data_IF_253964401530
#
_entry.id   IF_253964401530
#
_cell.length_a   1.000
_cell.length_b   1.000
_cell.length_c   1.000
_cell.angle_alpha   90.00
_cell.angle_beta   90.00
_cell.angle_gamma   90.00
#
_symmetry.space_group_name_H-M   'P 1'
#
loop_
_entity.id
_entity.type
_entity.pdbx_description
1 polymer ?
#
# COMPACT_ATOMS: atom_id res chain seq x y z
N UNK A 1 31.56 -2.80 0.16
CA UNK A 1 30.37 -3.60 1.19
C UNK A 1 29.65 -4.68 0.68
N UNK A 2 29.62 -6.16 0.96
CA UNK A 2 28.81 -6.68 0.22
C UNK A 2 27.02 -6.62 0.64
N UNK A 3 26.03 -6.26 -0.54
CA UNK A 3 25.00 -6.18 -0.29
C UNK A 3 23.93 -7.14 0.35
N UNK A 4 23.60 -6.66 1.62
CA UNK A 4 22.90 -7.75 2.46
C UNK A 4 21.54 -8.08 1.37
N UNK A 5 21.08 -8.26 0.63
CA UNK A 5 20.05 -9.03 -0.03
C UNK A 5 19.54 -10.24 0.15
N UNK A 6 18.60 -10.95 0.26
CA UNK A 6 18.23 -11.88 0.14
C UNK A 6 18.17 -12.79 -1.33
N UNK A 7 18.58 -14.03 -1.15
CA UNK A 7 18.18 -14.77 -2.67
C UNK A 7 16.89 -14.72 -2.85
N UNK A 8 16.46 -15.11 -3.92
CA UNK A 8 15.35 -14.90 -4.94
C UNK A 8 14.52 -16.27 -4.62
N UNK A 9 14.99 -17.15 -4.51
CA UNK A 9 14.56 -18.72 -3.77
C UNK A 9 13.97 -18.50 -2.12
N UNK A 10 14.76 -17.43 -1.50
CA UNK A 10 14.26 -17.17 -0.27
C UNK A 10 12.90 -16.32 -0.15
N UNK A 11 12.92 -15.29 -1.07
CA UNK A 11 11.84 -14.74 -1.05
C UNK A 11 10.68 -15.31 -1.96
N UNK A 12 11.01 -15.86 -2.50
CA UNK A 12 10.04 -16.66 -3.20
C UNK A 12 9.34 -17.85 -2.30
N UNK A 13 9.67 -18.23 -1.57
CA UNK A 13 9.11 -18.75 -0.57
C UNK A 13 8.95 -18.09 0.78
N UNK A 14 9.08 -17.16 0.72
CA UNK A 14 8.61 -15.97 2.13
C UNK A 14 7.05 -15.93 1.42
N UNK A 15 7.02 -15.84 0.52
CA UNK A 15 5.75 -14.74 -0.17
C UNK A 15 4.71 -15.85 -0.90
N UNK A 16 4.76 -17.10 -1.17
CA UNK A 16 4.32 -18.01 -1.20
C UNK A 16 3.87 -18.46 0.67
N UNK A 17 4.72 -18.85 1.25
CA UNK A 17 4.20 -19.05 2.23
C UNK A 17 3.41 -18.10 3.46
N UNK A 18 3.54 -16.91 2.89
CA UNK A 18 2.67 -16.06 3.21
C UNK A 18 1.09 -15.82 2.92
N UNK A 19 1.18 -16.25 1.39
CA UNK A 19 0.18 -16.54 0.79
C UNK A 19 -0.72 -17.48 1.42
N UNK A 20 -0.15 -18.20 1.60
CA UNK A 20 -0.87 -19.97 1.96
C UNK A 20 -1.29 -20.00 3.32
N UNK A 21 -0.61 -19.14 4.33
CA UNK A 21 -0.31 -19.45 5.56
C UNK A 21 0.09 -21.27 5.84
N UNK A 22 0.68 -21.73 4.86
CA UNK A 22 1.05 -23.51 5.07
C UNK A 22 2.28 -23.43 4.31
N UNK A 23 3.07 -24.22 4.94
CA UNK A 23 4.55 -24.73 4.05
C UNK A 23 4.59 -25.63 3.40
N UNK A 24 3.40 -26.68 3.88
CA UNK A 24 3.24 -27.53 2.73
C UNK A 24 2.73 -27.38 1.74
N UNK A 25 1.82 -26.57 1.49
CA UNK A 25 1.09 -25.44 0.50
C UNK A 25 1.94 -25.07 -0.33
N UNK A 26 2.81 -24.57 0.32
CA UNK A 26 3.88 -23.48 -0.67
C UNK A 26 4.73 -24.15 -1.27
N UNK A 27 4.99 -25.28 -0.43
CA UNK A 27 6.08 -25.94 -0.81
C UNK A 27 5.26 -26.96 -2.13
N UNK A 28 4.01 -27.45 -1.93
CA UNK A 28 3.37 -27.75 -3.24
C UNK A 28 3.70 -26.68 -4.36
N UNK A 29 3.43 -25.79 -4.29
CA UNK A 29 3.04 -24.46 -5.11
C UNK A 29 4.70 -24.57 -5.99
N UNK A 30 5.50 -24.49 -5.40
CA UNK A 30 6.99 -24.31 -5.90
C UNK A 30 7.60 -25.18 -5.78
N UNK A 31 7.04 -26.50 -6.20
CA UNK A 31 7.57 -28.03 -6.48
C UNK A 31 8.73 -28.43 -5.43
N UNK A 32 8.69 -28.02 -4.33
CA UNK A 32 9.69 -27.85 -3.03
C UNK A 32 8.92 -29.04 -2.06
N UNK A 33 10.28 -29.70 -1.53
CA UNK A 33 9.74 -29.81 0.08
C UNK A 33 9.59 -29.06 1.15
N UNK A 34 9.25 -28.94 1.55
CA UNK A 34 8.39 -28.68 3.48
C UNK A 34 10.09 -28.07 3.82
N UNK A 35 10.68 -29.02 3.75
CA UNK A 35 12.08 -28.49 4.81
C UNK A 35 12.48 -27.96 3.91
N UNK A 36 12.30 -27.72 2.87
CA UNK A 36 13.45 -26.98 1.91
C UNK A 36 12.80 -25.52 1.67
N UNK A 37 11.31 -25.05 1.99
CA UNK A 37 10.63 -24.27 2.04
C UNK A 37 11.09 -23.29 3.73
N UNK A 38 10.94 -24.27 4.51
CA UNK A 38 11.31 -23.98 6.21
C UNK A 38 12.98 -22.96 6.15
N UNK A 39 13.70 -24.29 5.18
CA UNK A 39 15.23 -23.72 5.21
C UNK A 39 14.78 -22.44 4.45
N UNK A 40 14.59 -22.21 3.47
CA UNK A 40 14.59 -21.29 3.32
C UNK A 40 14.20 -19.65 3.72
N UNK A 41 13.25 -19.96 4.38
CA UNK A 41 12.50 -18.36 5.23
C UNK A 41 13.54 -18.62 6.86
N UNK A 42 13.65 -19.72 7.53
CA UNK A 42 15.22 -19.45 8.46
C UNK A 42 15.94 -18.92 7.53
N UNK A 43 16.48 -18.98 6.40
CA UNK A 43 17.82 -18.36 6.06
C UNK A 43 17.55 -16.71 5.80
N UNK A 44 16.33 -16.21 5.25
CA UNK A 44 15.47 -15.15 5.34
C UNK A 44 15.56 -14.21 7.03
N UNK A 45 14.74 -15.13 7.91
CA UNK A 45 14.83 -14.32 9.05
C UNK A 45 16.19 -14.19 9.56
N UNK A 46 17.17 -15.31 9.27
CA UNK A 46 18.72 -14.95 9.81
C UNK A 46 19.45 -14.07 9.09
N UNK A 47 19.05 -13.31 7.71
CA UNK A 47 19.41 -12.07 7.14
C UNK A 47 19.36 -11.23 7.83
N UNK A 48 17.81 -11.30 8.27
CA UNK A 48 16.72 -9.57 8.66
C UNK A 48 17.08 -9.91 9.99
N UNK A 49 17.91 -10.40 10.97
CA UNK A 49 17.86 -10.66 12.48
C UNK A 49 16.78 -10.64 13.11
N UNK A 50 15.31 -11.05 12.48
CA UNK A 50 14.03 -11.02 12.51
C UNK A 50 13.24 -11.90 12.15
N UNK A 51 12.06 -12.33 13.35
CA UNK A 51 10.95 -13.59 12.87
C UNK A 51 10.17 -12.68 12.19
N UNK A 52 9.58 -13.12 11.19
CA UNK A 52 8.60 -13.00 10.02
C UNK A 52 7.22 -13.85 9.98
N UNK A 53 7.55 -14.89 10.87
CA UNK A 53 6.52 -15.60 11.14
C UNK A 53 5.99 -16.24 13.00
N UNK A 54 5.29 -16.03 13.37
CA UNK A 54 4.60 -16.93 14.52
C UNK A 54 3.93 -18.38 14.18
N UNK A 55 4.78 -19.20 14.95
CA UNK A 55 3.79 -20.62 15.38
C UNK A 55 3.10 -20.98 16.47
N UNK A 56 1.88 -20.86 15.22
CA UNK A 56 0.48 -21.22 15.92
C UNK A 56 -0.02 -22.85 15.68
N UNK A 57 1.14 -23.94 16.20
CA UNK A 57 0.75 -25.22 15.94
C UNK A 57 1.15 -25.62 14.21
N UNK A 58 0.70 -26.37 13.72
CA UNK A 58 0.31 -26.70 12.52
C UNK A 58 0.34 -25.38 11.28
N UNK A 59 -0.22 -24.23 11.89
CA UNK A 59 -0.59 -23.44 11.06
C UNK A 59 0.76 -22.27 11.07
N UNK A 60 0.95 -21.44 10.60
CA UNK A 60 1.85 -20.34 10.40
C UNK A 60 0.99 -18.80 9.72
N UNK A 61 1.52 -18.17 10.61
CA UNK A 61 1.40 -16.73 10.75
C UNK A 61 1.73 -15.70 10.24
N UNK A 62 1.82 -15.26 9.95
CA UNK A 62 2.95 -13.38 9.60
C UNK A 62 2.32 -13.01 11.04
N UNK A 63 3.78 -12.37 11.52
CA UNK A 63 3.88 -11.71 12.84
C UNK A 63 3.71 -9.74 12.22
N UNK A 64 3.39 -8.59 12.62
CA UNK A 64 3.41 -7.64 11.85
C UNK A 64 4.70 -7.65 11.35
N UNK A 65 5.86 -7.78 11.15
CA UNK A 65 6.65 -7.11 10.33
C UNK A 65 6.78 -8.25 9.07
N UNK A 66 6.61 -9.16 9.50
CA UNK A 66 6.24 -10.10 7.90
C UNK A 66 5.24 -9.60 7.01
N UNK A 67 4.26 -9.57 7.53
CA UNK A 67 2.84 -8.66 7.08
C UNK A 67 3.43 -7.56 6.04
N UNK A 68 4.06 -7.11 6.90
CA UNK A 68 4.61 -5.51 6.13
C UNK A 68 5.81 -6.01 5.30
N UNK A 69 6.36 -6.66 5.34
CA UNK A 69 7.73 -7.21 4.43
C UNK A 69 7.01 -7.78 3.42
N UNK A 70 6.31 -9.14 3.75
CA UNK A 70 5.30 -9.44 2.28
C UNK A 70 4.66 -8.92 1.30
N UNK A 71 4.13 -7.68 1.53
CA UNK A 71 3.66 -7.11 0.83
C UNK A 71 4.79 -6.16 -0.19
N UNK A 72 6.00 -6.06 0.11
CA UNK A 72 6.94 -5.15 -0.31
C UNK A 72 7.67 -6.39 -1.13
N UNK A 73 8.02 -7.50 -0.49
CA UNK A 73 8.86 -8.37 -1.63
C UNK A 73 7.88 -9.15 -2.94
N UNK A 74 6.14 -8.93 -2.25
CA UNK A 74 5.41 -9.29 -3.74
C UNK A 74 5.34 -8.46 -4.53
N UNK A 75 5.32 -7.00 -4.35
CA UNK A 75 5.79 -6.10 -5.55
C UNK A 75 6.66 -6.36 -5.76
N UNK A 76 7.95 -6.47 -5.63
CA UNK A 76 9.42 -6.58 -5.64
C UNK A 76 9.33 -7.86 -7.21
N UNK A 77 8.73 -9.08 -6.20
CA UNK A 77 9.13 -9.85 -7.19
C UNK A 77 7.88 -10.24 -8.51
N UNK A 78 6.89 -9.41 -8.08
CA UNK A 78 6.11 -8.94 -9.41
C UNK A 78 6.61 -8.18 -10.56
N UNK A 79 7.54 -6.76 -10.09
CA UNK A 79 8.14 -6.27 -11.08
C UNK A 79 9.82 -6.93 -11.71
N UNK A 80 10.35 -7.56 -11.04
CA UNK A 80 11.56 -8.48 -11.47
C UNK A 80 10.86 -9.26 -12.53
N UNK A 81 9.82 -10.34 -11.96
CA UNK A 81 8.92 -10.86 -13.04
C UNK A 81 8.77 -10.32 -14.53
N UNK A 82 8.35 -9.03 -14.55
CA UNK A 82 7.76 -8.51 -15.62
C UNK A 82 9.31 -7.45 -16.39
N UNK A 83 9.79 -7.09 -15.33
CA UNK A 83 11.28 -6.85 -16.12
C UNK A 83 11.87 -8.14 -16.82
N UNK A 84 12.25 -9.02 -16.12
CA UNK A 84 12.44 -10.56 -16.66
C UNK A 84 12.19 -11.22 -18.33
N UNK A 85 10.25 -10.80 -18.33
CA UNK A 85 10.01 -10.97 -19.87
C UNK A 85 9.90 -10.39 -20.83
N UNK A 86 10.98 -8.68 -20.59
CA UNK A 86 10.25 -7.81 -21.41
C UNK A 86 12.11 -8.10 -22.04
N UNK A 87 13.09 -8.37 -21.05
CA UNK A 87 14.07 -8.57 -21.59
C UNK A 87 14.49 -10.34 -22.56
N UNK A 88 13.28 -11.32 -22.41
CA UNK A 88 13.04 -12.56 -22.93
C UNK A 88 12.49 -12.27 -24.37
N UNK A 89 11.75 -11.16 -24.61
CA UNK A 89 11.93 -11.01 -25.90
C UNK A 89 10.23 -11.81 -25.83
N UNK A 90 9.83 -12.32 -24.59
CA UNK A 90 8.61 -13.12 -24.41
C UNK A 90 7.64 -11.96 -25.37
N UNK A 91 6.20 -11.93 -25.83
CA UNK A 91 6.09 -10.94 -26.36
C UNK A 91 4.74 -10.26 -25.90
N UNK A 92 5.12 -10.13 -24.53
CA UNK A 92 3.62 -9.02 -23.61
C UNK A 92 3.67 -8.31 -25.33
N UNK A 93 2.23 -8.33 -26.32
CA UNK A 93 2.24 -7.54 -26.99
C UNK A 93 2.25 -5.86 -26.27
N UNK A 94 2.09 -5.20 -25.90
CA UNK A 94 2.45 -4.15 -25.20
C UNK A 94 3.30 -3.53 -24.55
N UNK A 95 3.51 -2.29 -24.21
CA UNK A 95 4.73 -1.46 -23.89
C UNK A 95 3.51 -1.60 -22.29
N UNK A 96 4.48 -1.94 -21.13
CA UNK A 96 3.93 -1.92 -19.77
C UNK A 96 3.76 -0.28 -19.54
N UNK A 97 2.85 -0.01 -18.32
CA UNK A 97 2.87 1.49 -17.80
C UNK A 97 2.47 1.07 -16.12
N UNK A 98 3.76 1.37 -15.54
CA UNK A 98 3.61 0.96 -14.27
C UNK A 98 3.60 2.54 -13.02
N UNK A 99 2.05 2.35 -12.68
CA UNK A 99 1.55 3.77 -11.85
C UNK A 99 1.22 3.19 -9.97
N UNK A 100 1.79 4.31 -9.40
CA UNK A 100 1.94 4.17 -7.94
C UNK A 100 0.75 4.93 -8.21
N UNK A 101 -0.70 4.74 -6.90
CA UNK A 101 -1.82 5.34 -7.13
C UNK A 101 -1.93 5.43 -5.61
N UNK A 102 -2.86 6.24 -4.82
CA UNK A 102 -3.55 6.05 -3.82
C UNK A 102 -4.46 4.96 -3.41
N UNK A 103 -4.67 4.22 -2.96
CA UNK A 103 -5.91 3.03 -3.04
C UNK A 103 -7.12 3.14 -2.96
N UNK A 104 -7.52 4.01 -2.31
CA UNK A 104 -9.20 4.37 -2.68
C UNK A 104 -9.18 5.39 -3.85
N UNK A 105 -8.24 6.29 -4.69
CA UNK A 105 -8.13 6.63 -5.81
C UNK A 105 -8.40 5.48 -6.61
N UNK A 106 -7.13 4.56 -6.80
CA UNK A 106 -7.17 3.20 -7.96
C UNK A 106 -8.38 2.44 -7.54
N UNK A 107 -8.80 2.14 -6.50
CA UNK A 107 -10.55 1.68 -6.76
C UNK A 107 -11.40 2.54 -7.02
N UNK A 108 -11.91 3.52 -6.42
CA UNK A 108 -12.91 3.93 -6.89
C UNK A 108 -13.04 4.94 -7.95
N UNK A 109 -12.32 5.32 -8.37
CA UNK A 109 -11.87 6.25 -9.90
C UNK A 109 -11.11 5.68 -10.30
N UNK A 110 -10.08 4.91 -10.48
CA UNK A 110 -9.26 4.88 -11.49
C UNK A 110 -9.71 3.22 -12.70
N UNK A 111 -9.47 2.04 -11.37
CA UNK A 111 -9.92 0.89 -12.19
C UNK A 111 -11.29 0.96 -13.29
N UNK A 112 -12.38 1.63 -12.63
CA UNK A 112 -13.53 1.64 -13.22
C UNK A 112 -13.41 2.17 -14.74
N UNK A 113 -12.24 3.36 -15.07
CA UNK A 113 -12.31 3.76 -16.52
C UNK A 113 -10.82 3.50 -17.28
N UNK A 114 -10.43 2.10 -16.33
CA UNK A 114 -9.27 1.83 -17.21
C UNK A 114 -9.68 0.31 -18.58
N UNK A 115 -11.10 0.23 -18.46
CA UNK A 115 -11.87 -0.41 -19.26
C UNK A 115 -12.10 0.14 -20.59
N UNK A 116 -12.23 1.67 -20.83
CA UNK A 116 -11.96 2.27 -21.59
C UNK A 116 -10.47 2.74 -22.67
N UNK A 117 -9.76 2.70 -21.48
CA UNK A 117 -8.25 3.01 -21.79
C UNK A 117 -7.78 1.87 -22.33
N UNK A 118 -7.81 0.49 -22.12
CA UNK A 118 -7.38 -0.53 -22.65
C UNK A 118 -8.05 -0.92 -23.99
N UNK A 119 -9.59 -0.29 -23.85
CA UNK A 119 -10.09 -0.45 -25.76
C UNK A 119 -9.48 -0.01 -26.35
N UNK A 120 -8.58 1.61 -26.05
CA UNK A 120 -8.17 2.58 -26.72
C UNK A 120 -6.44 1.99 -27.15
N UNK A 121 -5.80 1.35 -26.22
CA UNK A 121 -4.57 1.35 -26.27
C UNK A 121 -4.46 -0.37 -25.91
N UNK A 122 -4.81 -1.31 -26.70
CA UNK A 122 -4.54 -2.61 -26.45
C UNK A 122 -3.66 -3.28 -26.30
N UNK A 123 -2.43 -2.65 -26.75
CA UNK A 123 -1.03 -2.90 -26.65
C UNK A 123 -0.35 -2.20 -25.59
N UNK A 124 -1.19 -1.91 -24.28
CA UNK A 124 -0.38 -1.03 -23.23
C UNK A 124 -1.18 -1.78 -21.73
N UNK A 125 -0.40 -2.09 -20.81
CA UNK A 125 -0.39 -2.99 -20.15
C UNK A 125 -0.11 -2.24 -18.69
N UNK A 126 -1.86 -1.47 -18.45
CA UNK A 126 -1.16 -0.55 -16.98
C UNK A 126 -1.21 -1.57 -15.70
N UNK A 127 -0.42 -1.07 -15.00
CA UNK A 127 0.08 -1.84 -13.53
C UNK A 127 -0.09 -1.08 -12.83
N UNK A 128 -1.16 -1.40 -12.04
CA UNK A 128 -1.16 -0.41 -10.54
C UNK A 128 -0.49 -1.28 -9.26
N UNK A 129 -0.04 -0.26 -8.72
CA UNK A 129 0.51 -0.33 -7.04
C UNK A 129 0.13 0.71 -5.99
N UNK A 130 -1.25 0.40 -5.12
CA UNK A 130 -1.22 0.81 -4.18
C UNK A 130 0.07 1.67 -3.24
N UNK A 131 0.24 2.76 -3.81
CA UNK A 131 0.90 3.58 -2.43
C UNK A 131 0.27 4.65 -1.90
N UNK A 132 0.31 4.50 -0.34
CA UNK A 132 -0.02 5.58 0.57
C UNK A 132 0.86 6.59 1.10
N UNK A 133 2.33 5.94 1.14
CA UNK A 133 3.04 7.13 1.57
C UNK A 133 4.08 7.25 0.18
N UNK A 134 4.59 8.97 0.43
CA UNK A 134 5.30 9.36 -0.33
C UNK A 134 6.48 8.80 -0.51
N UNK A 135 7.25 8.78 -1.74
CA UNK A 135 8.54 8.30 -2.28
C UNK A 135 9.39 8.93 -3.04
N UNK A 136 10.30 8.32 -3.68
CA UNK A 136 11.34 8.91 -4.98
C UNK A 136 10.77 8.25 -6.06
N UNK A 137 10.17 8.97 -6.82
CA UNK A 137 10.02 8.46 -7.85
C UNK A 137 10.95 7.57 -9.06
N UNK A 138 11.94 8.78 -9.15
CA UNK A 138 13.20 8.13 -10.09
C UNK A 138 13.95 6.57 -9.44
N UNK A 139 13.98 5.97 -10.36
CA UNK A 139 14.79 4.59 -9.87
C UNK A 139 13.38 3.82 -9.11
N UNK A 140 12.71 4.09 -8.53
CA UNK A 140 11.37 3.61 -7.68
C UNK A 140 10.80 1.99 -8.66
N UNK A 141 11.22 1.95 -10.15
CA UNK A 141 10.32 1.26 -11.39
C UNK A 141 8.64 1.73 -11.41
N UNK A 142 8.29 2.86 -11.57
CA UNK A 142 7.28 3.30 -11.63
C UNK A 142 7.41 4.38 -12.78
N UNK A 143 6.81 4.19 -13.88
CA UNK A 143 6.20 5.47 -14.73
C UNK A 143 6.20 6.60 -14.42
N UNK A 144 4.89 6.38 -13.44
CA UNK A 144 4.20 7.59 -12.91
C UNK A 144 3.43 7.49 -11.26
N UNK A 145 3.33 8.15 -10.53
CA UNK A 145 2.75 8.26 -9.55
C UNK A 145 1.39 9.47 -9.09
N UNK A 146 -0.02 8.81 -8.81
CA UNK A 146 -0.84 9.85 -8.84
C UNK A 146 -1.31 9.81 -7.27
N UNK A 147 -1.00 10.87 -6.29
CA UNK A 147 -1.12 11.19 -5.46
C UNK A 147 -0.95 12.92 -4.95
N UNK A 148 -1.48 13.14 -3.56
CA UNK A 148 -1.12 14.48 -3.55
C UNK A 148 0.46 14.88 -3.49
N UNK A 149 0.13 16.24 -3.61
CA UNK A 149 1.16 16.94 -3.25
C UNK A 149 1.67 16.85 -2.39
N UNK A 150 3.10 16.81 -2.64
CA UNK A 150 4.59 16.93 -1.46
C UNK A 150 5.42 16.76 -2.26
N UNK A 151 6.90 17.42 -0.58
CA UNK A 151 8.16 17.92 -1.52
C UNK A 151 9.14 16.33 -2.25
N UNK A 152 8.55 15.04 -2.14
CA UNK A 152 9.09 13.79 -2.41
C UNK A 152 8.62 14.40 -4.03
N UNK A 153 8.12 14.88 -4.96
CA UNK A 153 7.50 15.22 -6.45
C UNK A 153 8.50 16.27 -6.92
N UNK A 154 9.71 17.16 -5.73
CA UNK A 154 10.12 18.30 -6.44
C UNK A 154 10.74 17.93 -7.53
N UNK A 155 11.15 18.32 -8.77
CA UNK A 155 11.74 18.05 -9.84
C UNK A 155 10.92 17.44 -11.33
N UNK A 156 9.79 16.43 -10.78
CA UNK A 156 8.89 15.93 -11.83
C UNK A 156 8.12 17.25 -12.13
N UNK A 157 7.50 16.71 -13.61
CA UNK A 157 6.21 16.49 -14.17
C UNK A 157 4.82 16.72 -13.35
N UNK A 158 4.43 17.56 -13.12
CA UNK A 158 3.42 17.19 -11.51
C UNK A 158 2.48 17.91 -12.62
N UNK A 159 1.03 17.22 -13.52
CA UNK A 159 -0.60 17.46 -13.68
C UNK A 159 -1.05 17.80 -12.46
N UNK A 160 -1.99 18.51 -12.32
CA UNK A 160 -3.38 18.75 -11.01
C UNK A 160 -4.53 17.85 -11.86
N UNK A 161 -4.90 16.71 -11.04
CA UNK A 161 -5.92 16.22 -11.88
C UNK A 161 -7.27 16.67 -11.25
N UNK A 162 -7.90 16.83 -9.95
CA UNK A 162 -8.95 17.48 -9.69
C UNK A 162 -8.91 17.67 -8.09
N UNK A 163 -9.38 18.62 -7.16
CA UNK A 163 -9.30 18.25 -5.87
C UNK A 163 -9.99 17.25 -4.81
N UNK A 164 -10.08 16.85 -3.85
CA UNK A 164 -10.26 15.97 -2.79
C UNK A 164 -11.13 16.71 -1.90
N UNK A 165 -12.18 16.62 -1.54
CA UNK A 165 -12.58 17.18 -0.30
C UNK A 165 -12.34 15.87 0.76
N UNK A 166 -12.13 16.34 2.31
CA UNK A 166 -12.76 15.40 3.50
C UNK A 166 -13.75 16.11 3.92
N UNK A 167 -14.82 14.95 4.31
CA UNK A 167 -15.94 15.32 4.42
C UNK A 167 -16.08 14.64 5.74
N UNK A 168 -16.75 14.73 6.94
CA UNK A 168 -17.06 14.15 8.62
C UNK A 168 -18.36 13.37 8.14
N UNK A 169 -18.40 11.96 8.17
CA UNK A 169 -19.36 11.18 8.14
C UNK A 169 -19.43 10.62 9.40
N UNK A 170 -21.17 10.53 10.25
CA UNK A 170 -21.37 10.00 11.25
C UNK A 170 -23.17 9.06 10.34
N UNK A 171 -23.13 8.54 11.51
CA UNK A 171 -24.54 7.20 11.45
C UNK A 171 -25.60 8.56 11.91
N UNK A 172 -26.68 8.17 11.06
CA UNK A 172 -27.72 9.16 11.06
C UNK A 172 -28.49 9.32 12.15
N UNK A 173 -28.76 8.39 13.19
CA UNK A 173 -28.92 8.90 14.34
C UNK A 173 -28.49 9.60 15.42
N UNK A 174 -27.17 10.69 15.03
CA UNK A 174 -25.98 11.05 15.72
C UNK A 174 -26.01 12.01 15.33
N UNK A 175 -27.41 12.42 14.52
CA UNK A 175 -27.44 14.13 13.68
C UNK A 175 -28.83 14.71 14.84
N UNK A 176 -28.29 15.36 15.54
CA UNK A 176 -29.04 15.87 16.45
C UNK A 176 -29.42 17.56 15.82
N UNK A 177 -30.81 18.05 16.18
CA UNK A 177 -31.10 19.48 15.98
C UNK A 177 -29.91 20.27 16.22
N UNK A 178 -28.73 20.31 16.35
CA UNK A 178 -27.26 21.02 17.03
C UNK A 178 -26.83 21.83 16.18
N UNK A 179 -26.38 22.67 16.25
CA UNK A 179 -25.30 23.04 15.73
C UNK A 179 -24.35 22.33 15.24
N UNK A 180 -23.93 22.11 13.85
CA UNK A 180 -22.97 21.06 13.28
C UNK A 180 -21.32 21.10 13.74
N UNK A 181 -20.89 22.14 14.12
CA UNK A 181 -19.50 22.45 14.94
C UNK A 181 -19.72 22.45 16.25
N UNK A 182 -20.17 22.47 17.13
CA UNK A 182 -20.54 22.11 18.49
C UNK A 182 -21.01 20.45 18.58
N UNK A 183 -21.49 19.90 17.51
CA UNK A 183 -22.01 18.52 17.68
C UNK A 183 -20.42 17.57 17.04
N UNK A 184 -20.11 18.69 16.16
CA UNK A 184 -18.19 17.30 15.96
C UNK A 184 -17.06 17.86 17.02
N UNK A 185 -17.70 18.84 17.38
CA UNK A 185 -16.44 18.72 18.97
C UNK A 185 -16.76 18.29 19.97
N UNK A 186 -17.91 17.49 20.25
CA UNK A 186 -18.56 16.59 21.24
C UNK A 186 -18.58 14.64 20.90
N UNK A 187 -19.02 14.95 19.63
CA UNK A 187 -18.52 13.42 18.68
C UNK A 187 -17.41 12.68 19.56
N UNK A 188 -17.31 11.56 19.84
CA UNK A 188 -15.75 10.58 19.19
C UNK A 188 -15.40 10.74 17.88
N UNK A 189 -14.05 11.54 17.53
CA UNK A 189 -13.82 11.73 16.30
C UNK A 189 -12.58 10.17 15.49
N UNK A 190 -13.20 9.58 14.90
CA UNK A 190 -12.51 8.68 14.43
C UNK A 190 -11.84 8.73 13.31
N UNK A 191 -10.41 8.57 12.96
CA UNK A 191 -9.27 8.67 12.15
C UNK A 191 -8.76 7.57 11.99
N UNK A 192 -7.81 7.73 10.63
CA UNK A 192 -7.09 6.42 10.45
C UNK A 192 -5.52 6.81 11.10
N UNK A 193 -5.09 5.89 11.38
CA UNK A 193 -3.46 5.83 11.92
C UNK A 193 -2.99 6.51 11.20
N UNK A 194 -2.81 6.32 9.84
CA UNK A 194 -1.69 6.81 8.68
C UNK A 194 -2.24 8.20 8.49
N UNK A 195 -3.35 9.06 9.31
CA UNK A 195 -3.39 10.43 8.83
C UNK A 195 -4.27 10.96 9.89
N UNK A 196 -3.19 11.12 11.36
CA UNK A 196 -3.62 11.24 12.50
C UNK A 196 -4.37 12.81 12.72
N UNK A 197 -3.81 13.76 11.62
CA UNK A 197 -4.36 14.93 11.42
C UNK A 197 -5.65 15.09 10.44
N UNK A 198 -6.24 14.12 10.30
CA UNK A 198 -7.12 14.45 9.26
C UNK A 198 -8.25 15.08 9.94
N UNK A 199 -8.92 15.66 11.12
CA UNK A 199 -9.49 16.20 11.68
C UNK A 199 -8.93 17.69 11.70
N UNK A 200 -7.82 17.73 11.84
CA UNK A 200 -6.97 19.05 11.50
C UNK A 200 -7.01 19.97 10.22
N UNK A 201 -6.77 19.45 9.41
CA UNK A 201 -6.67 19.77 8.11
C UNK A 201 -8.06 19.73 7.45
N UNK A 202 -9.23 19.05 8.09
CA UNK A 202 -10.44 19.11 8.12
C UNK A 202 -11.08 20.90 8.44
N UNK A 203 -10.30 20.84 9.82
CA UNK A 203 -10.90 22.34 10.29
C UNK A 203 -10.06 23.65 9.79
N UNK A 204 -9.21 23.36 9.00
CA UNK A 204 -8.39 24.33 8.82
C UNK A 204 -8.96 24.62 6.98
N UNK A 205 -9.36 23.48 6.27
CA UNK A 205 -10.28 24.00 5.56
C UNK A 205 -10.85 25.17 4.86
N UNK A 206 -11.37 26.49 4.67
CA UNK A 206 -11.64 27.32 4.52
C UNK A 206 -12.72 27.46 4.53
N UNK A 207 -13.83 26.39 4.57
CA UNK A 207 -15.47 25.84 4.33
C UNK A 207 -15.87 25.83 6.41
N UNK A 208 -15.43 25.25 7.16
CA UNK A 208 -15.45 24.96 8.33
C UNK A 208 -14.36 25.34 9.62
N UNK A 209 -13.78 26.77 9.49
CA UNK A 209 -13.00 27.37 10.17
C UNK A 209 -13.06 27.56 12.45
N UNK A 210 -14.10 26.56 12.52
CA UNK A 210 -14.93 26.43 13.94
C UNK A 210 -14.84 25.45 14.78
N UNK A 211 -13.68 24.21 13.68
CA UNK A 211 -13.54 23.12 14.92
C UNK A 211 -12.52 23.01 15.29
N UNK A 212 -12.34 23.02 17.15
CA UNK A 212 -10.98 22.55 17.79
C UNK A 212 -10.39 21.64 17.46
N UNK A 213 -9.17 21.81 17.44
CA UNK A 213 -7.81 20.56 17.33
C UNK A 213 -8.37 19.88 18.13
N UNK A 214 -7.86 18.83 17.46
CA UNK A 214 -7.94 17.27 18.95
C UNK A 214 -6.72 17.73 19.60
N UNK A 215 -6.62 18.00 20.92
CA UNK A 215 -6.02 18.05 21.95
C UNK A 215 -6.10 19.72 22.65
N UNK A 216 -7.08 20.66 22.65
CA UNK A 216 -7.19 22.07 23.23
C UNK A 216 -7.95 21.50 24.31
N UNK A 217 -8.15 20.26 24.93
CA UNK A 217 -8.97 20.10 26.62
C UNK A 217 -7.77 19.58 27.43
N UNK A 218 -6.61 20.49 27.44
CA UNK A 218 -5.79 20.83 28.41
C UNK A 218 -5.44 22.12 29.19
N UNK A 219 -6.55 22.45 29.40
CA UNK A 219 -6.15 23.23 30.81
C UNK A 219 -7.53 23.20 32.76
N UNK A 220 -6.71 22.83 33.20
CA UNK A 220 -7.13 23.56 34.66
C UNK A 220 -8.64 23.28 35.25
N UNK A 221 -9.00 22.09 36.13
CA UNK A 221 -9.45 22.36 37.52
C UNK A 221 -8.54 21.39 37.94
#
# INVERSE_FOLDING_TARGET
MRRKIPSSAALLAFEAAARHGNFARAAAELALTEGAISRQIARLEALLDNKLFDRTGSRVRLNPAGARYARQVREILARLERDTHDVSGMPVDGRSLEIAVLPTFASRWLIPRLGRFAAQHPHIVVNIAARSDPFILPGSGFDAAIHFEHPAWTGMEVTFLFAEYLLPICHAALLTDDDLPGLLNRLTRIHRRQNPDAWLHYAASAVWRWITPPGAALRSA
#
